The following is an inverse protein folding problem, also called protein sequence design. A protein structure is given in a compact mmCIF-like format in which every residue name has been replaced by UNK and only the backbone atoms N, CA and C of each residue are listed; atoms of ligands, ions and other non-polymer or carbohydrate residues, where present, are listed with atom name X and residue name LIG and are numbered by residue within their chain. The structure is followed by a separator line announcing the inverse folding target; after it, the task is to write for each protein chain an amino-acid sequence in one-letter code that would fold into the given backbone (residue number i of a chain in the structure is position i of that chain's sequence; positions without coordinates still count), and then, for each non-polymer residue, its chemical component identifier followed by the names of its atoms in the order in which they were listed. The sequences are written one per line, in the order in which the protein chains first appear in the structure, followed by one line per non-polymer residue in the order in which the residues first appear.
data_IF_561498715806
#
_entry.id   IF_561498715806
#
_cell.length_a   1.000
_cell.length_b   1.000
_cell.length_c   1.000
_cell.angle_alpha   90.00
_cell.angle_beta   90.00
_cell.angle_gamma   90.00
#
_symmetry.space_group_name_H-M   'P 1'
#
loop_
_entity.id
_entity.type
_entity.pdbx_description
1 polymer ?
#
# COMPACT_ATOMS: atom_id res chain seq x y z
N UNK A 1 -0.58 -26.56 -1.32
CA UNK A 1 1.01 -25.55 -1.11
C UNK A 1 0.42 -25.44 0.59
N UNK A 2 1.74 -24.18 1.14
CA UNK A 2 1.00 -23.64 2.22
C UNK A 2 0.70 -22.30 2.12
N UNK A 3 -0.47 -21.70 2.24
CA UNK A 3 -0.75 -20.81 2.11
C UNK A 3 -0.52 -19.49 3.24
N UNK A 4 0.04 -19.07 3.64
CA UNK A 4 1.36 -18.40 4.76
C UNK A 4 0.70 -16.98 4.25
N UNK A 5 0.27 -15.93 4.93
CA UNK A 5 -0.11 -14.97 4.38
C UNK A 5 0.83 -13.58 4.89
N UNK A 6 0.75 -13.57 6.29
CA UNK A 6 1.63 -13.30 7.49
C UNK A 6 1.53 -13.82 9.19
N UNK A 7 2.67 -13.60 9.99
CA UNK A 7 2.33 -13.77 10.80
C UNK A 7 1.71 -13.56 12.20
N UNK A 8 0.17 -13.27 11.88
CA UNK A 8 -0.52 -13.18 12.93
C UNK A 8 -0.63 -13.99 14.21
N UNK A 9 -0.59 -13.62 15.37
CA UNK A 9 -0.82 -14.54 16.47
C UNK A 9 -1.78 -15.61 16.67
N UNK A 10 -3.17 -14.85 16.24
CA UNK A 10 -4.01 -15.52 16.01
C UNK A 10 -3.92 -17.27 14.97
N UNK A 11 -3.37 -16.69 14.02
CA UNK A 11 -2.78 -17.71 12.79
C UNK A 11 -2.28 -19.14 13.31
N UNK A 12 -2.53 -19.96 12.94
CA UNK A 12 -1.71 -21.12 12.68
C UNK A 12 -0.99 -21.30 11.88
N UNK A 13 0.50 -21.18 12.05
CA UNK A 13 1.30 -20.92 10.75
C UNK A 13 1.30 -20.14 9.47
N UNK A 14 0.81 -18.76 10.03
CA UNK A 14 0.96 -17.70 9.39
C UNK A 14 -0.32 -17.80 8.09
N UNK A 15 -1.31 -19.22 8.54
CA UNK A 15 -2.35 -19.39 7.67
C UNK A 15 -3.58 -18.10 7.96
N UNK A 16 -4.08 -17.89 6.92
CA UNK A 16 -5.29 -16.74 7.04
C UNK A 16 -6.78 -18.16 8.07
N UNK A 17 -7.76 -17.49 8.43
CA UNK A 17 -8.89 -18.52 8.70
C UNK A 17 -9.27 -19.11 7.06
N UNK A 18 -9.86 -20.37 7.20
CA UNK A 18 -10.22 -20.87 6.13
C UNK A 18 -8.95 -21.12 4.80
N UNK A 19 -7.85 -20.94 5.32
CA UNK A 19 -6.28 -20.91 4.55
C UNK A 19 -6.11 -22.26 4.21
N UNK A 20 -6.45 -23.11 5.13
CA UNK A 20 -5.92 -24.77 4.84
C UNK A 20 -6.98 -25.53 4.04
N UNK A 21 -8.28 -25.43 4.17
CA UNK A 21 -9.08 -26.38 3.92
C UNK A 21 -10.56 -25.99 3.80
N UNK A 22 -10.40 -24.48 3.86
CA UNK A 22 -11.94 -24.25 3.35
C UNK A 22 -11.77 -22.79 2.40
N UNK A 23 -12.65 -22.07 2.47
CA UNK A 23 -13.02 -20.97 1.39
C UNK A 23 -12.21 -19.62 2.36
N UNK A 24 -11.00 -19.38 1.95
CA UNK A 24 -10.50 -18.09 2.88
C UNK A 24 -10.98 -16.60 1.74
N UNK A 25 -11.47 -15.39 2.40
CA UNK A 25 -12.25 -14.59 2.24
C UNK A 25 -10.54 -13.77 1.32
N UNK A 26 -9.46 -13.96 2.30
CA UNK A 26 -8.31 -13.47 2.12
C UNK A 26 -7.25 -13.64 0.55
N UNK A 27 -7.48 -15.38 1.01
CA UNK A 27 -6.88 -15.79 -0.09
C UNK A 27 -7.67 -15.42 -1.81
N UNK A 28 -9.13 -15.53 -2.09
CA UNK A 28 -9.40 -15.26 -3.12
C UNK A 28 -9.56 -13.63 -3.12
N UNK A 29 -9.45 -12.78 -2.50
CA UNK A 29 -9.12 -11.31 -2.64
C UNK A 29 -7.44 -11.14 -2.95
N UNK A 30 -6.69 -11.46 -2.55
CA UNK A 30 -5.31 -11.97 -2.97
C UNK A 30 -5.00 -12.64 -4.51
N UNK A 31 -5.99 -13.14 -4.64
CA UNK A 31 -6.38 -13.55 -6.03
C UNK A 31 -6.74 -13.21 -7.05
N UNK A 32 -8.09 -12.34 -6.82
CA UNK A 32 -8.40 -11.19 -7.73
C UNK A 32 -7.64 -9.90 -7.80
N UNK A 33 -6.90 -9.91 -6.97
CA UNK A 33 -6.36 -8.74 -7.10
C UNK A 33 -4.62 -9.17 -7.95
N UNK A 34 -4.24 -10.11 -7.74
CA UNK A 34 -3.01 -10.44 -8.75
C UNK A 34 -3.51 -10.51 -10.14
N UNK A 35 -4.77 -11.27 -10.40
CA UNK A 35 -5.44 -11.05 -11.35
C UNK A 35 -5.17 -9.44 -12.14
N UNK A 36 -5.84 -8.69 -11.54
CA UNK A 36 -5.40 -7.22 -11.94
C UNK A 36 -4.59 -6.59 -12.01
N UNK A 37 -3.46 -6.97 -11.14
CA UNK A 37 -2.23 -6.95 -11.81
C UNK A 37 -1.64 -7.09 -12.63
N UNK A 38 -1.79 -8.58 -13.10
CA UNK A 38 -1.68 -9.60 -14.36
C UNK A 38 -2.09 -8.46 -15.48
N UNK A 39 -3.29 -7.91 -15.76
CA UNK A 39 -4.13 -7.78 -16.92
C UNK A 39 -3.37 -6.36 -17.01
N UNK A 40 -2.70 -5.67 -16.28
CA UNK A 40 -2.43 -4.59 -16.07
C UNK A 40 -1.08 -4.37 -16.94
N UNK A 41 -0.17 -5.73 -16.37
CA UNK A 41 1.21 -5.62 -16.98
C UNK A 41 0.78 -6.34 -18.37
N UNK A 42 -0.03 -7.33 -18.91
CA UNK A 42 -0.35 -7.92 -19.92
C UNK A 42 -1.18 -6.75 -20.93
N UNK A 43 -1.78 -5.92 -20.24
CA UNK A 43 -2.64 -4.47 -21.25
C UNK A 43 -0.93 -3.83 -22.08
N UNK A 44 0.05 -3.93 -21.03
CA UNK A 44 1.09 -2.72 -21.24
C UNK A 44 1.83 -3.27 -22.22
N UNK A 45 2.13 -4.74 -22.26
CA UNK A 45 3.22 -5.66 -23.00
C UNK A 45 2.20 -5.75 -24.23
N UNK A 46 1.39 -5.48 -24.66
CA UNK A 46 0.22 -5.56 -25.89
C UNK A 46 -0.63 -6.61 -25.90
N UNK A 47 -0.43 -7.35 -24.65
CA UNK A 47 -1.05 -8.84 -24.71
C UNK A 47 -2.35 -9.00 -24.43
N UNK A 48 -3.16 -8.81 -24.78
CA UNK A 48 -4.63 -8.36 -25.36
C UNK A 48 -5.49 -9.59 -24.64
N UNK A 49 -5.37 -10.26 -25.79
CA UNK A 49 -6.44 -11.74 -25.07
C UNK A 49 -5.65 -12.47 -23.73
N UNK A 50 -4.80 -12.07 -23.30
CA UNK A 50 -4.29 -12.84 -22.06
C UNK A 50 -4.92 -11.60 -20.85
N UNK A 51 -4.42 -10.90 -21.04
CA UNK A 51 -5.25 -9.01 -20.09
C UNK A 51 -6.75 -9.63 -20.29
N UNK A 52 -7.79 -9.73 -21.08
CA UNK A 52 -9.10 -9.96 -21.30
C UNK A 52 -9.15 -11.22 -20.81
N UNK A 53 -8.85 -12.49 -20.69
CA UNK A 53 -8.82 -13.40 -19.87
C UNK A 53 -8.84 -13.44 -18.23
N UNK A 54 -8.00 -12.56 -18.29
CA UNK A 54 -7.74 -12.28 -16.01
C UNK A 54 -9.06 -11.24 -16.35
N UNK A 55 -9.19 -9.95 -16.94
CA UNK A 55 -10.58 -9.41 -16.48
C UNK A 55 -11.82 -10.51 -16.45
N UNK A 56 -11.70 -10.91 -17.22
CA UNK A 56 -13.16 -12.14 -17.45
C UNK A 56 -13.26 -13.04 -15.95
N UNK A 57 -12.12 -13.49 -15.78
CA UNK A 57 -11.95 -14.60 -14.22
C UNK A 57 -12.26 -13.41 -13.38
N UNK A 58 -11.91 -11.94 -13.19
CA UNK A 58 -12.24 -10.96 -12.21
C UNK A 58 -13.92 -10.82 -12.03
N UNK A 59 -14.59 -10.39 -13.28
CA UNK A 59 -15.95 -10.41 -13.50
C UNK A 59 -16.40 -11.42 -13.02
N UNK A 60 -16.05 -12.59 -12.99
CA UNK A 60 -16.72 -14.04 -12.89
C UNK A 60 -16.65 -14.01 -10.94
N UNK A 61 -15.35 -13.48 -10.30
CA UNK A 61 -15.28 -13.55 -9.04
C UNK A 61 -15.89 -12.50 -8.18
N UNK A 62 -15.68 -11.28 -8.99
CA UNK A 62 -16.61 -10.03 -8.19
C UNK A 62 -17.81 -10.48 -7.09
N UNK A 63 -18.63 -10.92 -8.01
CA UNK A 63 -19.76 -11.12 -7.58
C UNK A 63 -20.00 -12.44 -6.35
N UNK A 64 -19.43 -13.05 -6.62
CA UNK A 64 -19.25 -13.98 -5.50
C UNK A 64 -18.31 -13.79 -4.00
N UNK A 65 -17.57 -13.28 -4.54
CA UNK A 65 -16.84 -12.35 -3.12
C UNK A 65 -17.90 -11.78 -2.68
N UNK A 66 -18.44 -10.43 -3.21
CA UNK A 66 -19.44 -9.86 -2.42
C UNK A 66 -20.49 -11.02 -1.57
N UNK A 67 -20.86 -11.45 -2.40
CA UNK A 67 -22.36 -12.45 -1.74
C UNK A 67 -20.89 -13.52 -0.87
N UNK A 68 -20.07 -13.82 -0.58
CA UNK A 68 -19.50 -14.99 0.06
C UNK A 68 -18.87 -14.16 1.44
N UNK A 69 -17.89 -12.82 1.24
CA UNK A 69 -17.71 -12.37 2.24
C UNK A 69 -17.63 -11.10 2.88
N UNK A 70 -18.99 -10.43 2.30
CA UNK A 70 -19.11 -8.82 2.43
C UNK A 70 -20.11 -9.00 3.66
N UNK A 71 -19.69 -8.75 4.67
CA UNK A 71 -20.77 -8.29 6.10
C UNK A 71 -21.28 -6.40 5.91
N UNK A 72 -22.43 -6.83 5.67
CA UNK A 72 -23.43 -5.61 5.50
C UNK A 72 -23.02 -4.41 6.30
N UNK A 73 -23.49 -5.21 7.54
CA UNK A 73 -24.31 -4.86 8.85
C UNK A 73 -22.41 -3.66 9.12
N UNK A 74 -21.36 -5.25 8.87
CA UNK A 74 -20.19 -4.46 9.47
C UNK A 74 -18.92 -3.14 7.96
N UNK A 75 -19.80 -3.74 7.10
CA UNK A 75 -18.81 -2.65 6.18
C UNK A 75 -17.82 -3.28 5.88
N UNK A 76 -17.30 -4.18 6.28
CA UNK A 76 -16.23 -5.06 5.71
C UNK A 76 -16.17 -6.30 5.25
N UNK A 77 -15.22 -6.75 4.53
CA UNK A 77 -15.35 -8.75 4.20
C UNK A 77 -14.61 -9.45 5.35
N UNK A 78 -15.30 -10.33 5.62
CA UNK A 78 -14.88 -11.51 6.21
C UNK A 78 -13.55 -12.28 5.47
N UNK A 79 -12.92 -12.74 6.45
CA UNK A 79 -11.95 -13.66 6.02
C UNK A 79 -12.37 -15.03 5.76
N UNK A 80 -13.46 -15.49 6.34
CA UNK A 80 -14.62 -16.93 5.99
C UNK A 80 -15.95 -16.66 5.76
N UNK A 81 -16.63 -18.19 5.12
CA UNK A 81 -17.99 -17.81 4.62
C UNK A 81 -19.08 -17.49 5.70
N UNK A 82 -18.47 -17.86 7.12
CA UNK A 82 -19.39 -18.19 8.26
C UNK A 82 -19.39 -16.80 9.02
N UNK A 83 -18.60 -15.97 8.44
CA UNK A 83 -18.07 -14.43 8.90
C UNK A 83 -17.95 -14.04 10.69
N UNK A 84 -17.11 -15.02 10.87
CA UNK A 84 -16.25 -15.00 12.23
C UNK A 84 -15.22 -14.30 12.50
N UNK A 85 -14.51 -14.50 11.26
CA UNK A 85 -13.38 -13.19 11.40
C UNK A 85 -12.91 -12.65 10.61
N UNK A 86 -12.58 -11.69 10.77
CA UNK A 86 -11.74 -10.63 10.42
C UNK A 86 -10.50 -10.07 9.94
N UNK A 87 -10.32 -9.48 8.79
CA UNK A 87 -7.94 -9.19 9.53
C UNK A 87 -8.64 -8.00 8.51
N UNK A 88 -7.24 -6.76 8.89
CA UNK A 88 -6.92 -5.57 8.10
C UNK A 88 -6.01 -6.36 6.62
N UNK A 89 -5.88 -7.58 6.79
CA UNK A 89 -5.21 -7.70 5.11
C UNK A 89 -6.03 -7.99 4.35
N UNK A 90 -6.98 -8.71 4.55
CA UNK A 90 -8.63 -8.85 3.42
C UNK A 90 -8.89 -7.44 2.62
N UNK A 91 -9.08 -6.39 3.95
CA UNK A 91 -9.77 -5.13 3.43
C UNK A 91 -8.66 -4.86 2.49
N UNK A 92 -7.13 -4.61 2.90
CA UNK A 92 -6.21 -3.93 2.25
C UNK A 92 -5.98 -4.22 1.00
N UNK A 93 -6.31 -5.58 1.11
CA UNK A 93 -6.09 -6.42 -1.05
C UNK A 93 -7.68 -6.09 -1.70
N UNK A 94 -8.68 -6.21 -0.73
CA UNK A 94 -9.79 -5.67 -1.38
C UNK A 94 -9.37 -4.26 -1.97
N UNK A 95 -8.83 -3.18 -1.23
CA UNK A 95 -9.12 -2.06 -1.34
C UNK A 95 -8.02 -1.68 -2.65
N UNK A 96 -6.68 -2.41 -2.26
CA UNK A 96 -5.53 -2.28 -3.27
C UNK A 96 -6.12 -2.76 -4.57
N UNK A 97 -6.99 -3.96 -4.90
CA UNK A 97 -7.24 -4.37 -5.89
C UNK A 97 -7.74 -2.88 -6.99
N UNK A 98 -8.08 -1.85 -6.62
CA UNK A 98 -9.15 -0.58 -7.43
C UNK A 98 -10.18 -0.95 -8.15
N UNK A 99 -10.89 -2.57 -7.56
CA UNK A 99 -12.12 -3.02 -8.82
C UNK A 99 -13.14 -2.30 -7.82
N UNK A 100 -13.27 -1.65 -6.31
CA UNK A 100 -14.59 -1.49 -5.75
C UNK A 100 -14.89 0.13 -6.05
N UNK A 101 -16.11 -0.09 -6.31
CA UNK A 101 -16.88 1.06 -6.23
C UNK A 101 -16.68 2.47 -5.44
N UNK A 102 -16.48 3.51 -5.50
CA UNK A 102 -16.79 4.37 -3.98
C UNK A 102 -18.17 3.88 -3.17
N UNK A 103 -19.04 3.56 -3.54
CA UNK A 103 -20.29 3.31 -2.41
C UNK A 103 -19.83 2.00 -1.47
N UNK A 104 -18.68 0.74 -1.93
CA UNK A 104 -18.23 -0.23 -1.18
C UNK A 104 -16.71 0.54 -0.87
N UNK A 105 -16.07 1.09 -1.19
CA UNK A 105 -14.52 1.10 -1.13
C UNK A 105 -14.44 2.56 0.12
N UNK A 106 -15.28 3.37 0.33
CA UNK A 106 -15.03 4.00 1.36
C UNK A 106 -15.44 3.64 2.74
N UNK A 107 -17.00 2.97 2.89
CA UNK A 107 -17.34 2.69 3.97
C UNK A 107 -16.07 1.48 5.00
N UNK A 108 -15.18 0.35 3.55
CA UNK A 108 -14.44 -0.41 3.74
C UNK A 108 -13.45 0.12 4.48
N UNK A 109 -13.04 1.38 3.46
CA UNK A 109 -11.59 2.07 3.96
C UNK A 109 -11.97 2.76 5.94
N UNK A 110 -12.85 3.45 5.93
CA UNK A 110 -13.52 3.63 7.22
C UNK A 110 -13.39 2.80 8.50
N UNK A 111 -13.89 1.80 7.96
CA UNK A 111 -14.52 0.56 8.98
C UNK A 111 -12.97 -0.40 9.41
N UNK A 112 -11.78 -0.46 8.31
CA UNK A 112 -10.78 -1.01 8.22
C UNK A 112 -10.09 0.00 9.42
N UNK A 113 -9.84 1.03 9.72
CA UNK A 113 -9.11 1.97 10.56
C UNK A 113 -10.04 2.04 12.00
N UNK A 114 -11.18 2.11 11.54
CA UNK A 114 -12.46 2.32 13.32
C UNK A 114 -12.38 0.73 14.05
N UNK A 115 -12.65 -0.25 13.09
CA UNK A 115 -13.10 -2.18 13.70
C UNK A 115 -11.81 -1.68 14.61
N UNK A 116 -12.47 -2.24 16.21
CA UNK A 116 -11.26 -2.61 17.23
C UNK A 116 -10.43 -4.02 16.68
N UNK A 117 -11.45 -4.87 16.52
CA UNK A 117 -11.77 -6.27 16.73
C UNK A 117 -11.25 -6.93 15.29
N UNK A 118 -10.22 -6.17 14.54
CA UNK A 118 -9.46 -6.84 13.04
C UNK A 118 -8.35 -7.88 13.64
N UNK A 119 -7.99 -8.74 12.93
CA UNK A 119 -6.59 -9.23 13.17
C UNK A 119 -5.64 -8.30 12.56
N UNK A 120 -4.70 -7.87 13.43
CA UNK A 120 -3.97 -6.83 12.77
C UNK A 120 -2.61 -7.56 12.33
N UNK A 121 -2.44 -6.41 10.91
CA UNK A 121 -1.13 -6.75 10.20
C UNK A 121 -0.02 -6.68 11.07
N UNK A 122 0.86 -7.68 10.71
CA UNK A 122 2.12 -7.55 11.57
C UNK A 122 3.52 -7.15 10.36
N UNK A 123 4.63 -7.60 10.65
CA UNK A 123 5.96 -6.92 9.68
C UNK A 123 5.51 -6.83 8.43
N UNK A 124 5.47 -8.61 7.79
CA UNK A 124 5.23 -8.52 6.61
C UNK A 124 4.41 -8.14 5.97
N UNK A 125 3.01 -7.99 6.31
CA UNK A 125 2.01 -7.55 5.80
C UNK A 125 1.54 -5.97 5.74
N UNK A 126 2.37 -5.30 6.87
CA UNK A 126 2.40 -4.06 7.05
C UNK A 126 2.69 -3.17 5.72
N UNK A 127 3.56 -3.84 5.11
CA UNK A 127 3.85 -2.87 3.63
C UNK A 127 2.37 -2.61 2.70
N UNK A 128 2.08 -3.37 2.84
CA UNK A 128 0.40 -3.44 1.57
C UNK A 128 -0.95 -2.66 2.80
N UNK A 129 -0.59 -2.68 3.77
CA UNK A 129 -1.31 -1.45 5.04
C UNK A 129 -0.61 0.13 4.32
N UNK A 130 0.65 -0.15 4.57
CA UNK A 130 1.01 1.47 4.31
C UNK A 130 1.24 1.69 2.74
N UNK A 131 0.92 0.95 1.94
CA UNK A 131 0.40 1.15 0.38
C UNK A 131 -1.43 1.82 0.63
N UNK A 132 -2.17 0.78 1.20
CA UNK A 132 -3.24 1.26 1.66
C UNK A 132 -3.55 2.60 2.07
N UNK A 133 -2.54 2.70 3.42
CA UNK A 133 -2.86 4.45 4.05
C UNK A 133 -2.65 5.43 2.94
N UNK A 134 -1.52 5.32 2.13
CA UNK A 134 -1.23 6.27 1.29
C UNK A 134 -2.12 6.21 0.42
N UNK A 135 -2.77 5.30 -0.01
CA UNK A 135 -4.08 5.76 -1.37
C UNK A 135 -5.01 6.42 -0.99
N UNK A 136 -5.22 6.31 0.72
CA UNK A 136 -6.32 7.12 1.08
C UNK A 136 -6.23 8.31 1.62
N UNK A 137 -4.51 9.16 1.46
CA UNK A 137 -4.19 10.33 2.05
C UNK A 137 -3.93 10.08 3.82
N UNK A 138 -4.06 8.55 4.41
CA UNK A 138 -3.61 8.60 5.43
C UNK A 138 -2.48 8.33 5.92
N UNK A 139 -1.15 9.14 5.75
CA UNK A 139 0.21 9.12 6.14
C UNK A 139 0.20 9.24 7.82
N UNK A 140 -0.65 10.05 8.12
CA UNK A 140 -0.67 10.07 9.46
C UNK A 140 -0.82 8.69 10.43
N UNK A 141 -1.87 7.85 9.72
CA UNK A 141 -1.62 6.47 10.61
C UNK A 141 -1.15 5.69 10.03
N UNK A 142 0.16 5.84 9.02
CA UNK A 142 1.02 5.35 8.73
C UNK A 142 2.54 5.54 9.79
N UNK A 143 2.81 6.89 10.30
CA UNK A 143 3.11 7.58 11.35
C UNK A 143 3.02 7.24 12.82
N UNK A 144 1.71 6.93 12.99
CA UNK A 144 1.47 5.88 14.19
C UNK A 144 2.10 4.43 14.08
N UNK A 145 1.47 4.10 13.09
CA UNK A 145 2.42 2.90 13.14
C UNK A 145 3.52 2.38 13.28
N UNK A 146 4.44 3.17 12.42
CA UNK A 146 6.19 2.99 13.06
C UNK A 146 6.21 2.92 14.36
N UNK A 147 5.45 3.20 15.29
CA UNK A 147 5.60 3.27 16.76
C UNK A 147 6.20 1.58 17.09
N UNK A 148 6.22 0.38 16.37
CA UNK A 148 6.77 -0.81 16.48
C UNK A 148 8.11 -0.84 15.91
N UNK A 149 8.23 -0.22 14.99
CA UNK A 149 9.77 0.12 14.66
C UNK A 149 10.67 0.48 15.64
N UNK A 150 10.01 1.64 16.45
CA UNK A 150 10.55 2.77 17.09
C UNK A 150 11.43 1.92 18.59
N UNK A 151 10.33 0.94 18.57
CA UNK A 151 10.41 -0.07 19.70
C UNK A 151 11.15 -0.80 19.28
N UNK A 152 11.35 -1.41 18.18
CA UNK A 152 12.74 -2.55 17.90
C UNK A 152 14.11 -1.57 18.54
N UNK A 153 14.07 -0.37 17.92
CA UNK A 153 15.55 0.67 18.39
C UNK A 153 15.44 0.75 19.89
N UNK A 154 14.43 0.90 20.41
CA UNK A 154 14.61 1.16 21.75
C UNK A 154 14.88 0.13 22.64
N UNK A 155 14.53 -1.08 22.09
CA UNK A 155 14.96 -2.85 22.74
C UNK A 155 16.37 -3.13 22.30
N UNK A 156 17.18 -2.40 21.38
CA UNK A 156 18.41 -2.44 21.18
C UNK A 156 18.55 -3.25 19.48
N UNK A 157 17.59 -3.48 18.88
CA UNK A 157 18.02 -4.05 17.46
C UNK A 157 18.27 -2.90 16.69
N UNK A 158 18.95 -3.42 15.50
CA UNK A 158 20.10 -2.33 14.70
C UNK A 158 18.80 -2.71 13.35
N UNK A 159 18.80 -3.78 12.89
CA UNK A 159 17.89 -4.25 12.22
C UNK A 159 16.41 -4.54 12.24
N UNK A 160 15.82 -4.89 11.06
CA UNK A 160 14.12 -5.45 11.48
C UNK A 160 14.07 -7.03 11.46
N UNK A 161 12.80 -7.16 12.38
CA UNK A 161 12.75 -8.47 12.50
C UNK A 161 11.94 -9.23 11.79
N UNK A 162 11.59 -10.93 11.52
CA UNK A 162 11.13 -11.36 10.64
C UNK A 162 9.30 -11.76 11.04
N UNK A 163 9.20 -11.32 12.90
CA UNK A 163 8.05 -11.48 13.00
C UNK A 163 7.34 -11.15 14.72
N UNK A 164 6.28 -10.71 15.25
CA UNK A 164 6.63 -10.42 16.29
C UNK A 164 7.51 -11.59 17.29
N UNK A 165 7.24 -10.94 18.37
CA UNK A 165 8.10 -11.84 19.33
C UNK A 165 7.11 -12.70 20.06
N UNK A 166 7.58 -13.86 19.79
CA UNK A 166 9.02 -14.38 19.75
C UNK A 166 9.38 -14.68 18.63
N UNK A 167 10.72 -14.01 17.77
CA UNK A 167 11.19 -14.16 16.69
C UNK A 167 12.36 -15.06 16.68
N UNK A 168 12.36 -15.48 15.17
CA UNK A 168 13.23 -16.46 15.02
C UNK A 168 14.55 -15.78 14.58
N UNK A 169 14.12 -14.56 13.92
CA UNK A 169 15.42 -13.83 12.78
C UNK A 169 15.21 -11.89 13.10
N UNK A 170 16.33 -11.78 13.52
CA UNK A 170 16.41 -10.38 14.40
C UNK A 170 16.79 -9.51 12.69
N UNK A 171 16.97 -10.13 11.78
CA UNK A 171 17.00 -9.49 10.37
C UNK A 171 16.67 -10.06 9.43
N UNK A 172 15.66 -9.54 9.11
CA UNK A 172 14.60 -9.82 7.93
C UNK A 172 14.24 -8.20 7.02
N UNK A 173 14.62 -8.58 6.09
CA UNK A 173 14.41 -7.62 4.83
C UNK A 173 13.19 -7.24 4.47
N UNK A 174 12.22 -8.33 4.78
CA UNK A 174 10.70 -7.69 5.09
C UNK A 174 10.24 -6.63 5.46
N UNK A 175 11.28 -6.72 6.72
CA UNK A 175 10.48 -5.73 7.72
C UNK A 175 11.24 -4.13 7.46
N UNK A 176 11.73 -4.35 6.47
CA UNK A 176 12.80 -2.71 6.06
C UNK A 176 11.41 -1.72 5.01
N UNK A 177 10.26 -2.38 4.83
CA UNK A 177 9.26 -1.64 4.05
C UNK A 177 8.97 0.13 4.47
N UNK A 178 9.39 0.48 5.64
CA UNK A 178 9.55 1.69 6.29
C UNK A 178 10.17 2.69 5.27
N UNK A 179 11.35 1.94 4.93
CA UNK A 179 12.14 2.61 3.87
C UNK A 179 11.82 3.01 2.55
N UNK A 180 11.08 1.79 2.25
CA UNK A 180 10.21 2.13 0.96
C UNK A 180 9.39 3.29 1.16
N UNK A 181 8.29 3.05 2.43
CA UNK A 181 7.27 3.90 2.39
C UNK A 181 7.82 5.46 2.21
N UNK A 182 9.12 5.58 3.10
CA UNK A 182 9.34 7.07 3.53
C UNK A 182 9.79 7.83 1.80
N UNK A 183 9.93 7.21 0.85
CA UNK A 183 10.64 7.73 -0.40
C UNK A 183 9.62 7.39 -1.24
N UNK A 184 8.29 6.70 -1.41
CA UNK A 184 7.26 6.36 -2.10
C UNK A 184 5.70 6.56 -1.46
N UNK A 185 5.91 6.99 -0.34
CA UNK A 185 4.18 7.41 0.12
C UNK A 185 4.99 8.97 0.95
N UNK A 186 5.98 9.10 1.79
CA UNK A 186 5.89 10.00 2.39
C UNK A 186 6.40 11.02 1.68
N UNK A 187 7.53 11.44 0.61
CA UNK A 187 7.67 12.09 -0.39
C UNK A 187 7.12 11.63 -1.52
N UNK A 188 6.40 10.49 -1.84
CA UNK A 188 5.60 10.63 -2.88
C UNK A 188 6.15 10.06 -3.81
N UNK A 189 7.32 9.76 -4.29
CA UNK A 189 7.96 9.94 -5.43
C UNK A 189 7.71 8.41 -6.11
N UNK A 190 7.13 8.03 -7.01
CA UNK A 190 6.54 7.30 -7.79
C UNK A 190 6.57 7.19 -9.29
N UNK A 191 6.94 5.40 -9.77
CA UNK A 191 7.04 5.92 -11.62
C UNK A 191 5.87 6.45 -12.12
N UNK A 192 5.44 7.03 -12.71
CA UNK A 192 4.71 7.94 -13.40
C UNK A 192 4.18 6.89 -14.80
N UNK A 193 5.43 6.22 -15.30
CA UNK A 193 4.97 5.47 -16.35
C UNK A 193 6.05 4.13 -16.15
N UNK A 194 5.71 3.16 -16.77
CA UNK A 194 6.70 1.79 -16.98
C UNK A 194 7.96 2.01 -17.55
N UNK A 195 9.09 0.82 -16.47
CA UNK A 195 10.46 1.60 -16.62
C UNK A 195 10.80 2.77 -15.98
N UNK A 196 9.86 3.58 -15.55
CA UNK A 196 10.00 5.09 -14.46
C UNK A 196 10.66 5.97 -15.52
N UNK A 197 10.04 5.85 -16.91
CA UNK A 197 9.86 6.85 -18.19
C UNK A 197 9.83 8.29 -18.02
N UNK A 198 8.52 8.14 -16.65
CA UNK A 198 8.40 9.55 -16.14
C UNK A 198 8.28 9.85 -14.45
N UNK A 199 8.00 10.37 -13.74
CA UNK A 199 7.85 10.62 -12.19
C UNK A 199 6.63 11.24 -11.64
N UNK A 200 5.95 10.64 -11.00
CA UNK A 200 4.92 11.45 -10.46
C UNK A 200 5.31 11.22 -9.15
N UNK A 201 5.30 12.71 -8.29
CA UNK A 201 5.83 12.75 -6.85
C UNK A 201 4.40 13.65 -6.03
N UNK A 202 3.76 12.80 -5.71
CA UNK A 202 2.77 12.81 -4.89
C UNK A 202 3.08 12.76 -3.65
N UNK A 203 3.18 13.99 -2.90
CA UNK A 203 3.64 13.91 -1.24
C UNK A 203 2.28 14.01 -0.29
N UNK A 204 2.90 13.23 1.06
CA UNK A 204 2.10 13.28 2.17
C UNK A 204 2.44 13.08 3.38
N UNK A 205 2.91 14.31 3.98
CA UNK A 205 3.75 14.88 5.52
C UNK A 205 2.95 14.10 6.18
N UNK A 206 1.89 13.87 6.41
CA UNK A 206 0.60 13.75 7.73
C UNK A 206 1.27 14.52 8.63
N UNK A 207 1.97 14.42 10.08
CA UNK A 207 1.97 15.26 11.07
C UNK A 207 3.66 16.02 10.88
N UNK A 208 4.64 15.37 9.78
CA UNK A 208 5.58 16.27 9.03
C UNK A 208 5.65 17.41 9.07
N UNK A 209 6.53 18.60 9.68
CA UNK A 209 6.93 19.76 8.98
C UNK A 209 7.37 19.83 8.01
N UNK A 210 8.90 18.84 7.56
CA UNK A 210 9.53 18.35 6.43
C UNK A 210 9.62 17.58 5.98
N UNK A 211 10.30 16.91 4.80
CA UNK A 211 11.07 15.77 4.68
C UNK A 211 12.22 16.00 3.45
N UNK A 212 12.75 14.96 3.50
CA UNK A 212 13.82 15.42 2.20
C UNK A 212 14.75 13.46 1.79
N UNK A 213 14.82 13.43 1.02
CA UNK A 213 15.24 12.21 0.15
C UNK A 213 15.97 12.28 -1.45
N UNK A 214 16.54 11.28 -1.63
CA UNK A 214 16.58 10.90 -2.77
C UNK A 214 16.17 9.31 -3.57
N UNK A 215 15.47 9.20 -4.32
CA UNK A 215 15.12 7.92 -5.43
C UNK A 215 16.37 7.74 -6.20
N UNK A 216 16.83 6.58 -5.85
CA UNK A 216 17.64 5.87 -7.42
C UNK A 216 16.95 5.81 -8.70
N UNK A 217 17.55 6.71 -9.60
CA UNK A 217 16.62 6.27 -10.85
C UNK A 217 17.96 5.95 -12.17
N UNK A 218 17.43 5.02 -13.62
CA UNK A 218 18.48 4.51 -14.29
C UNK A 218 19.29 5.94 -14.30
N UNK A 219 18.75 6.82 -15.09
CA UNK A 219 19.67 8.38 -15.61
C UNK A 219 19.51 9.29 -14.47
N UNK A 220 20.32 8.54 -12.94
CA UNK A 220 20.73 9.46 -11.86
C UNK A 220 19.56 9.90 -10.87
N UNK A 221 19.85 10.45 -9.56
CA UNK A 221 18.85 10.69 -8.25
C UNK A 221 17.87 11.50 -8.81
N UNK A 222 16.52 11.39 -8.28
CA UNK A 222 15.24 12.11 -8.20
C UNK A 222 15.86 12.66 -6.61
N UNK A 223 15.86 14.06 -6.43
CA UNK A 223 15.93 14.37 -5.41
C UNK A 223 14.41 15.26 -5.09
N UNK A 224 14.22 15.12 -3.71
CA UNK A 224 12.86 15.74 -3.07
C UNK A 224 13.41 16.48 -1.84
N UNK A 225 13.09 17.51 -1.33
CA UNK A 225 12.97 18.49 -0.57
C UNK A 225 11.62 19.15 0.11
N UNK A 226 10.88 18.75 0.70
CA UNK A 226 9.72 19.29 1.44
C UNK A 226 9.89 19.86 2.38
N UNK A 227 8.69 21.39 2.50
CA UNK A 227 8.75 22.24 3.67
C UNK A 227 7.43 22.56 4.14
N UNK A 228 6.38 22.15 5.00
CA UNK A 228 5.21 21.95 5.28
C UNK A 228 5.09 24.01 5.85
N UNK A 229 4.53 25.13 5.05
CA UNK A 229 4.09 26.26 5.69
C UNK A 229 2.34 26.10 6.14
N UNK A 230 2.55 27.00 7.09
CA UNK A 230 1.31 27.64 7.42
C UNK A 230 -0.15 27.22 6.44
N UNK A 231 -0.25 27.76 5.31
CA UNK A 231 -1.02 26.94 4.27
C UNK A 231 -0.51 26.63 2.85
N UNK A 232 0.76 26.34 2.51
CA UNK A 232 1.31 25.94 1.51
C UNK A 232 2.62 24.91 1.62
N UNK A 233 2.41 24.01 0.82
CA UNK A 233 3.61 22.90 0.41
C UNK A 233 4.60 23.39 -0.67
N UNK A 234 5.72 23.48 0.16
CA UNK A 234 7.18 24.04 -0.59
C UNK A 234 7.87 22.65 -1.21
N UNK A 235 8.09 22.27 -2.46
CA UNK A 235 8.65 21.22 -2.70
C UNK A 235 10.16 21.69 -3.69
N UNK A 236 11.11 21.31 -3.46
CA UNK A 236 12.72 21.68 -3.85
C UNK A 236 13.02 20.34 -4.88
N UNK A 237 12.49 19.67 -6.43
CA UNK A 237 12.68 18.80 -6.74
C UNK A 237 13.77 19.21 -8.06
N UNK A 238 15.04 18.24 -7.73
CA UNK A 238 15.92 17.86 -8.88
C UNK A 238 15.57 16.55 -9.70
N UNK A 239 15.31 16.71 -11.13
CA UNK A 239 15.32 15.53 -11.78
C UNK A 239 16.67 15.35 -12.80
N UNK A 240 16.61 13.68 -12.71
CA UNK A 240 17.77 13.73 -13.58
C UNK A 240 17.66 14.03 -15.03
N UNK A 241 18.60 14.43 -15.97
CA UNK A 241 18.56 14.70 -17.71
C UNK A 241 17.40 13.77 -18.64
N UNK A 242 16.38 14.23 -19.31
CA UNK A 242 15.24 13.35 -20.01
C UNK A 242 14.30 12.91 -19.12
N UNK A 243 14.01 12.95 -17.68
CA UNK A 243 13.16 12.52 -16.63
C UNK A 243 12.20 14.04 -16.46
N UNK A 244 11.07 13.26 -17.10
CA UNK A 244 10.07 14.67 -16.72
C UNK A 244 9.09 14.05 -15.96
N UNK A 245 7.85 15.21 -15.62
CA UNK A 245 7.34 14.43 -14.39
C UNK A 245 5.98 14.99 -14.07
N UNK A 246 5.36 14.90 -12.93
CA UNK A 246 4.19 15.66 -12.44
C UNK A 246 4.61 15.80 -10.95
N UNK A 247 4.20 16.54 -10.24
CA UNK A 247 4.05 17.19 -8.84
C UNK A 247 2.54 17.49 -8.68
N UNK A 248 2.00 16.37 -8.23
CA UNK A 248 0.31 16.68 -7.41
C UNK A 248 0.70 16.83 -6.05
N UNK A 249 -0.50 17.77 -5.74
CA UNK A 249 -0.87 17.97 -4.18
C UNK A 249 -1.92 19.45 -4.16
N UNK A 250 -3.17 18.22 -2.98
CA UNK A 250 -4.36 19.42 -2.85
C UNK A 250 -5.31 19.03 -4.06
N UNK A 251 -4.96 18.66 -4.66
CA UNK A 251 -5.61 18.42 -6.23
C UNK A 251 -5.47 18.87 -7.60
N UNK A 252 -4.49 20.08 -7.14
CA UNK A 252 -3.38 20.82 -8.18
C UNK A 252 -2.49 20.00 -8.65
N UNK A 253 -2.16 19.78 -10.00
CA UNK A 253 -0.82 19.40 -11.05
C UNK A 253 -0.07 20.63 -11.25
N UNK A 254 1.62 20.38 -11.25
CA UNK A 254 2.57 20.95 -11.41
C UNK A 254 3.16 20.23 -11.97
N UNK A 255 3.43 20.23 -13.67
CA UNK A 255 4.79 19.73 -14.54
C UNK A 255 5.97 19.98 -14.26
N UNK A 256 6.31 18.99 -14.16
CA UNK A 256 7.79 19.21 -14.07
C UNK A 256 8.82 18.46 -15.05
N UNK A 257 10.16 19.42 -14.75
CA UNK A 257 11.15 19.46 -16.09
C UNK A 257 12.63 18.91 -15.72
N UNK A 258 13.51 18.31 -16.10
CA UNK A 258 14.89 17.93 -15.65
C UNK A 258 15.48 19.00 -14.91
N UNK A 259 16.24 19.08 -14.26
CA UNK A 259 17.12 19.88 -13.48
C UNK A 259 16.55 19.97 -11.88
N UNK A 260 17.02 21.33 -11.90
CA UNK A 260 16.60 21.81 -10.06
C UNK A 260 15.20 22.93 -10.52
N UNK A 261 14.35 22.55 -9.88
CA UNK A 261 12.80 23.56 -9.43
C UNK A 261 12.34 23.62 -8.26
N UNK A 262 11.56 24.64 -8.40
CA UNK A 262 10.86 24.58 -6.90
C UNK A 262 9.38 24.46 -6.96
N UNK A 263 8.92 24.18 -6.54
CA UNK A 263 7.08 24.41 -6.78
C UNK A 263 6.97 25.05 -5.29
N UNK A 264 5.25 25.34 -5.45
CA UNK A 264 4.40 25.67 -4.36
C UNK A 264 3.21 25.70 -4.54
N UNK A 265 2.33 24.90 -3.51
CA UNK A 265 1.34 24.40 -3.88
C UNK A 265 0.54 24.64 -2.62
N UNK A 266 -0.77 25.21 -1.90
CA UNK A 266 -1.54 25.43 -1.53
C UNK A 266 -1.90 24.24 -0.51
N UNK A 267 -1.45 24.23 0.58
CA UNK A 267 -2.35 23.06 1.54
C UNK A 267 -3.32 22.54 1.98
#
# INVERSE_FOLDING_TARGET
GWNCQDWVPSWKDGVPPDGYDGVSGLLNWQYVYTLELAAKLETWLGETELAARNRRLIAELLPRMEESFWDEKRGLYADDKEHQFYSEHVQCVALLSRLLDTERSEPLFANLIAAPDLARTTIYFSHYLFDTLYRHGRTDLFLERLSYWHDLNANGLKTTIEMPEPTRSDCHAWGAHPLYHFLASVLGVRPGGMGFTSVRIAPQLGTLSSASGRVAHPKGFIEVALEQGASTLTARVTLPEGIVGVFAYGGDEVALRPGSQTVSLPA
#
